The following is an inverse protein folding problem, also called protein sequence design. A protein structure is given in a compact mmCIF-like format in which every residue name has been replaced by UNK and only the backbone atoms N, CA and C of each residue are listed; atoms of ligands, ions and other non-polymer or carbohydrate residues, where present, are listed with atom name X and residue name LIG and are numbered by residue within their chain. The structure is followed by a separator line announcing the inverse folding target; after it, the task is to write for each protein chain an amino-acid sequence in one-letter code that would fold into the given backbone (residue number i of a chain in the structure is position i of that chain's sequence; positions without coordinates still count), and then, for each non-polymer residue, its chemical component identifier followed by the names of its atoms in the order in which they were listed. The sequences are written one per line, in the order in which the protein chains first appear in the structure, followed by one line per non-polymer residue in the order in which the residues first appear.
data_IF_222873411136
#
_entry.id   IF_222873411136
#
_cell.length_a   1.000
_cell.length_b   1.000
_cell.length_c   1.000
_cell.angle_alpha   90.00
_cell.angle_beta   90.00
_cell.angle_gamma   90.00
#
_symmetry.space_group_name_H-M   'P 1'
#
loop_
_entity.id
_entity.type
_entity.pdbx_description
1 polymer ?
#
# COMPACT_ATOMS: atom_id res chain seq x y z
N UNK A 1 8.29 13.64 18.98
CA UNK A 1 7.17 12.81 17.51
C UNK A 1 6.46 11.60 18.68
N UNK A 2 5.73 11.11 17.93
CA UNK A 2 4.58 10.40 19.00
C UNK A 2 4.03 9.14 18.15
N UNK A 3 3.57 8.30 18.81
CA UNK A 3 3.21 6.85 18.44
C UNK A 3 1.96 7.04 17.76
N UNK A 4 1.64 8.57 18.09
CA UNK A 4 -0.16 8.69 16.88
C UNK A 4 0.21 9.01 15.45
N UNK A 5 1.47 10.17 15.24
CA UNK A 5 1.49 10.29 13.78
C UNK A 5 2.05 9.37 13.04
N UNK A 6 2.60 8.13 13.55
CA UNK A 6 3.43 6.63 13.24
C UNK A 6 1.93 5.92 12.54
N UNK A 7 1.02 5.93 13.45
CA UNK A 7 -0.78 5.40 13.03
C UNK A 7 -1.05 6.30 11.88
N UNK A 8 -1.18 7.59 11.70
CA UNK A 8 -1.91 8.40 10.97
C UNK A 8 -1.37 8.23 9.81
N UNK A 9 0.26 8.04 9.50
CA UNK A 9 0.81 8.12 8.57
C UNK A 9 0.38 6.75 7.82
N UNK A 10 0.19 5.27 8.31
CA UNK A 10 0.11 3.81 8.20
C UNK A 10 -1.60 4.52 7.71
N UNK A 11 -2.26 4.94 8.04
CA UNK A 11 -3.67 4.83 7.70
C UNK A 11 -4.03 5.31 6.69
N UNK A 12 -3.33 7.30 6.02
CA UNK A 12 -3.08 7.33 5.15
C UNK A 12 -2.35 6.75 3.97
N UNK A 13 -1.54 6.00 4.35
CA UNK A 13 -0.90 5.27 2.92
C UNK A 13 -1.99 4.27 2.79
N UNK A 14 -2.89 3.44 3.92
CA UNK A 14 -3.46 2.41 3.34
C UNK A 14 -5.05 3.02 2.61
N UNK A 15 -4.96 4.32 2.91
CA UNK A 15 -7.02 4.83 2.08
C UNK A 15 -6.00 5.29 0.55
N UNK A 16 -4.52 5.77 0.83
CA UNK A 16 -4.29 5.78 -0.75
C UNK A 16 -4.35 4.41 -1.77
N UNK A 17 -3.94 3.31 -1.09
CA UNK A 17 -3.98 2.16 -1.47
C UNK A 17 -5.17 1.46 -2.26
N UNK A 18 -5.99 1.63 -0.71
CA UNK A 18 -7.40 1.30 -1.69
C UNK A 18 -7.63 2.28 -2.76
N UNK A 19 -7.79 3.53 -2.58
CA UNK A 19 -7.83 4.48 -4.07
C UNK A 19 -7.62 3.75 -5.11
N UNK A 20 -5.90 3.65 -5.03
CA UNK A 20 -5.29 2.93 -6.33
C UNK A 20 -5.75 1.72 -6.85
N UNK A 21 -5.91 1.02 -6.18
CA UNK A 21 -7.06 -0.44 -6.44
C UNK A 21 -8.32 -0.27 -7.33
N UNK A 22 -9.19 0.90 -6.82
CA UNK A 22 -10.00 0.94 -7.11
C UNK A 22 -10.53 2.04 -8.03
N UNK A 23 -8.78 2.78 -8.39
CA UNK A 23 -9.34 3.73 -9.71
C UNK A 23 -8.42 3.11 -10.44
N UNK A 24 -7.61 1.84 -10.85
CA UNK A 24 -6.95 1.45 -11.53
C UNK A 24 -6.78 -0.25 -11.46
N UNK A 25 -7.95 -0.73 -11.70
CA UNK A 25 -8.10 -2.35 -11.34
C UNK A 25 -7.00 -3.16 -12.39
N UNK A 26 -7.15 -2.38 -13.08
CA UNK A 26 -6.20 -3.22 -15.00
C UNK A 26 -4.84 -3.09 -14.30
N UNK A 27 -3.87 -2.61 -13.46
CA UNK A 27 -2.80 -2.52 -12.99
C UNK A 27 -2.44 -3.99 -12.40
N UNK A 28 -4.04 -4.46 -12.01
CA UNK A 28 -3.65 -5.63 -10.87
C UNK A 28 -4.65 -7.18 -11.45
N UNK A 29 -5.46 -6.78 -12.50
CA UNK A 29 -6.36 -7.63 -13.39
C UNK A 29 -5.17 -8.93 -14.06
N UNK A 30 -3.54 -8.08 -14.65
CA UNK A 30 -3.19 -8.77 -15.44
C UNK A 30 -2.73 -10.17 -15.45
N UNK A 31 -2.97 -11.08 -14.21
CA UNK A 31 -2.55 -12.75 -14.26
C UNK A 31 -3.51 -13.38 -14.56
N UNK A 32 -3.88 -13.48 -15.79
CA UNK A 32 -4.95 -14.82 -16.60
C UNK A 32 -4.38 -16.23 -16.07
N UNK A 33 -3.86 -16.26 -15.25
CA UNK A 33 -2.98 -17.50 -14.85
C UNK A 33 -2.66 -16.96 -13.43
N UNK A 34 -3.56 -16.25 -12.90
CA UNK A 34 -3.59 -16.23 -11.07
C UNK A 34 -3.45 -17.11 -10.13
N UNK A 35 -1.98 -18.03 -10.49
CA UNK A 35 -1.90 -19.09 -9.01
C UNK A 35 -1.50 -18.53 -7.78
N UNK A 36 -1.18 -19.49 -6.79
CA UNK A 36 -0.55 -18.79 -5.43
C UNK A 36 0.27 -17.55 -5.40
N UNK A 37 1.59 -18.14 -6.40
CA UNK A 37 2.34 -16.89 -6.49
C UNK A 37 2.44 -15.56 -6.58
N UNK A 38 0.80 -15.34 -7.32
CA UNK A 38 0.64 -14.14 -7.45
C UNK A 38 -0.09 -13.39 -6.61
N UNK A 39 -0.79 -14.19 -5.88
CA UNK A 39 -1.50 -13.88 -4.29
C UNK A 39 -0.84 -13.36 -3.31
N UNK A 40 0.78 -13.95 -3.60
CA UNK A 40 1.68 -13.76 -2.19
C UNK A 40 2.37 -12.64 -3.22
N UNK A 41 2.57 -12.17 -4.39
CA UNK A 41 3.04 -11.56 -5.19
C UNK A 41 2.46 -9.67 -4.45
N UNK A 42 1.46 -9.86 -4.75
CA UNK A 42 0.35 -8.99 -4.39
C UNK A 42 -0.14 -8.95 -2.78
N UNK A 43 -0.07 -9.27 -1.89
CA UNK A 43 0.42 -9.11 -0.81
C UNK A 43 1.80 -8.63 -0.64
N UNK A 44 2.60 -8.68 -0.75
CA UNK A 44 4.16 -8.62 -0.61
C UNK A 44 4.10 -7.04 -1.66
N UNK A 45 3.51 -6.96 -2.59
CA UNK A 45 3.49 -5.18 -3.09
C UNK A 45 2.22 -4.28 -2.11
N UNK A 46 1.62 -4.68 -1.51
CA UNK A 46 0.39 -4.22 -0.57
C UNK A 46 1.50 -3.63 0.71
N UNK A 47 1.79 -4.87 1.38
CA UNK A 47 2.95 -4.17 2.60
C UNK A 47 3.96 -3.85 2.26
N UNK A 48 4.63 -3.74 1.06
CA UNK A 48 5.53 -2.76 0.85
C UNK A 48 5.36 -1.22 0.44
N UNK A 49 4.26 -1.00 -0.23
CA UNK A 49 3.62 0.40 -0.50
C UNK A 49 2.92 0.79 0.72
N UNK A 50 2.50 0.44 1.52
CA UNK A 50 2.29 0.87 3.01
C UNK A 50 3.63 1.25 3.78
N UNK A 51 4.62 0.37 3.42
CA UNK A 51 5.59 0.34 4.44
C UNK A 51 6.50 2.09 4.24
N UNK A 52 6.86 2.06 2.83
CA UNK A 52 7.28 2.91 2.07
C UNK A 52 6.75 4.52 2.11
N UNK A 53 5.10 4.07 1.96
CA UNK A 53 4.57 5.72 1.87
C UNK A 53 4.39 5.92 3.03
N UNK A 54 4.20 5.67 4.12
CA UNK A 54 4.19 5.82 5.68
C UNK A 54 5.51 6.66 6.04
N UNK A 55 6.36 5.45 5.70
CA UNK A 55 7.85 6.40 6.01
C UNK A 55 7.37 7.66 5.01
N UNK A 56 6.95 7.64 3.99
CA UNK A 56 7.60 9.25 2.99
C UNK A 56 7.31 10.47 4.09
N UNK A 57 5.40 10.13 4.44
CA UNK A 57 4.71 10.91 4.69
C UNK A 57 5.01 11.56 6.44
N UNK A 58 5.90 10.30 7.54
CA UNK A 58 6.49 10.43 8.22
C UNK A 58 7.97 11.71 7.75
N UNK A 59 8.54 11.60 7.32
CA UNK A 59 9.98 12.51 6.52
C UNK A 59 9.05 13.56 6.57
N UNK A 60 8.07 13.67 5.89
CA UNK A 60 7.28 15.11 5.39
C UNK A 60 6.40 15.77 6.65
N UNK A 61 6.09 15.50 7.52
CA UNK A 61 5.70 15.71 8.36
C UNK A 61 6.58 16.42 9.50
N UNK A 62 7.48 16.72 9.22
CA UNK A 62 9.31 16.69 10.34
C UNK A 62 9.28 18.32 9.72
#
# INVERSE_FOLDING_TARGET
MTHLDLLEAREAAIKMLEKILETQPALFQNALNANEKSGEAMAQFCERFIEAYSAYLFVRAQ
#
